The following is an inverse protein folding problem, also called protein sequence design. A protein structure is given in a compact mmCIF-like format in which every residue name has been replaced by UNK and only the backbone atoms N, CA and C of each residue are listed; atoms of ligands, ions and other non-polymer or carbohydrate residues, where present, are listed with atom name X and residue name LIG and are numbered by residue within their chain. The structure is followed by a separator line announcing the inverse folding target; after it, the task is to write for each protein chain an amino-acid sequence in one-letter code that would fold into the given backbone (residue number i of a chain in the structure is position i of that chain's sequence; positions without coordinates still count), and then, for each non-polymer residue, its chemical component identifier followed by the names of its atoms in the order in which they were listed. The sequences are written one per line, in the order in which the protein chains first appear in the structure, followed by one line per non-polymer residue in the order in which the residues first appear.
data_IF_581828603995
#
_entry.id   IF_581828603995
#
_cell.length_a   1.000
_cell.length_b   1.000
_cell.length_c   1.000
_cell.angle_alpha   90.00
_cell.angle_beta   90.00
_cell.angle_gamma   90.00
#
_symmetry.space_group_name_H-M   'P 1'
#
loop_
_entity.id
_entity.type
_entity.pdbx_description
1 polymer ?
#
# COMPACT_ATOMS: atom_id res chain seq x y z
N UNK A 1 -5.97 -22.17 -17.32
CA UNK A 1 -5.62 -20.58 -17.41
C UNK A 1 -6.56 -19.90 -16.60
N UNK A 2 -5.64 -19.12 -15.92
CA UNK A 2 -5.96 -17.43 -15.11
C UNK A 2 -7.29 -16.85 -15.38
N UNK A 3 -8.06 -16.70 -14.90
CA UNK A 3 -9.12 -15.89 -15.15
C UNK A 3 -8.82 -14.53 -15.86
N UNK A 4 -9.26 -13.87 -16.68
CA UNK A 4 -8.47 -12.42 -16.76
C UNK A 4 -9.96 -11.09 -15.83
N UNK A 5 -9.15 -10.34 -15.19
CA UNK A 5 -10.08 -9.51 -14.26
C UNK A 5 -9.96 -8.08 -15.30
N UNK A 6 -11.77 -8.23 -15.39
CA UNK A 6 -12.19 -6.79 -16.33
C UNK A 6 -12.39 -5.41 -15.46
N UNK A 7 -11.98 -4.49 -15.87
CA UNK A 7 -12.42 -2.98 -15.33
C UNK A 7 -14.25 -2.95 -15.14
N UNK A 8 -14.84 -3.43 -16.10
CA UNK A 8 -16.60 -2.98 -16.24
C UNK A 8 -16.67 -3.87 -14.55
N UNK A 9 -16.08 -5.35 -14.51
CA UNK A 9 -16.87 -5.95 -13.34
C UNK A 9 -16.13 -5.33 -12.11
N UNK A 10 -14.66 -4.70 -12.32
CA UNK A 10 -14.88 -4.09 -10.89
C UNK A 10 -15.56 -2.93 -10.93
N UNK A 11 -16.03 -2.47 -11.26
CA UNK A 11 -16.49 -1.20 -11.16
C UNK A 11 -17.96 -1.52 -10.95
N UNK A 12 -19.03 -2.72 -11.32
CA UNK A 12 -20.11 -3.10 -11.10
C UNK A 12 -20.07 -3.75 -9.90
N UNK A 13 -18.90 -4.34 -9.36
CA UNK A 13 -18.72 -4.36 -7.79
C UNK A 13 -18.61 -3.24 -7.01
N UNK A 14 -17.73 -2.80 -7.55
CA UNK A 14 -18.04 -1.47 -6.12
C UNK A 14 -18.97 -0.56 -6.45
N UNK A 15 -19.88 -0.41 -7.51
CA UNK A 15 -21.03 0.08 -7.35
C UNK A 15 -22.23 -0.33 -6.25
N UNK A 16 -22.06 -2.02 -6.35
CA UNK A 16 -22.96 -2.32 -5.71
C UNK A 16 -22.69 -2.50 -4.23
N UNK A 17 -21.30 -2.07 -3.93
CA UNK A 17 -21.09 -2.35 -2.49
C UNK A 17 -20.98 -0.67 -2.43
N UNK A 18 -20.77 0.27 -2.88
CA UNK A 18 -21.23 1.73 -2.54
C UNK A 18 -22.86 2.27 -2.50
N UNK A 19 -24.13 1.49 -2.62
CA UNK A 19 -25.38 1.77 -2.39
C UNK A 19 -25.69 1.20 -0.79
N UNK A 20 -24.24 0.92 0.00
CA UNK A 20 -24.69 0.87 1.30
C UNK A 20 -24.00 1.92 2.51
N UNK A 21 -23.61 2.55 1.48
CA UNK A 21 -22.65 3.79 2.12
C UNK A 21 -23.25 4.47 3.19
N UNK A 22 -22.97 5.15 4.17
CA UNK A 22 -23.88 5.90 4.81
C UNK A 22 -24.22 7.33 4.59
N UNK A 23 -25.63 7.21 3.94
CA UNK A 23 -26.26 8.63 3.78
C UNK A 23 -27.04 9.50 5.37
N UNK A 24 -26.47 10.40 5.54
CA UNK A 24 -27.08 10.82 6.45
C UNK A 24 -28.42 11.99 6.22
N UNK A 25 -28.39 12.13 4.79
CA UNK A 25 -29.57 12.86 4.20
C UNK A 25 -30.81 12.37 4.69
N UNK A 26 -31.49 13.51 5.63
CA UNK A 26 -32.86 13.10 5.83
C UNK A 26 -33.87 12.78 4.49
N UNK A 27 -34.38 11.46 3.61
CA UNK A 27 -35.18 11.44 2.89
C UNK A 27 -36.10 12.09 2.42
N UNK A 28 -36.15 12.88 1.32
CA UNK A 28 -36.67 14.00 0.49
C UNK A 28 -36.39 13.32 -1.00
N UNK A 29 -37.64 12.59 -1.82
CA UNK A 29 -37.85 13.00 -3.43
C UNK A 29 -36.55 13.55 -4.16
N UNK A 30 -35.87 14.76 -3.79
CA UNK A 30 -35.09 15.80 -4.50
C UNK A 30 -33.68 15.47 -4.32
N UNK A 31 -32.95 14.26 -4.10
CA UNK A 31 -32.21 13.77 -3.94
C UNK A 31 -31.42 13.82 -5.31
N UNK A 32 -30.88 14.77 -5.78
CA UNK A 32 -30.54 14.64 -7.23
C UNK A 32 -29.26 13.74 -7.63
N UNK A 33 -28.14 13.70 -6.37
CA UNK A 33 -27.20 12.69 -6.80
C UNK A 33 -26.67 11.67 -5.70
N UNK A 34 -26.83 10.19 -5.87
CA UNK A 34 -26.76 9.28 -5.01
C UNK A 34 -25.31 9.12 -4.39
N UNK A 35 -25.66 8.36 -3.41
CA UNK A 35 -23.62 8.20 -2.87
C UNK A 35 -23.23 7.29 -3.55
N UNK A 36 -23.83 6.27 -4.42
CA UNK A 36 -22.93 5.43 -5.41
C UNK A 36 -22.16 6.31 -6.21
N UNK A 37 -23.01 7.60 -6.86
CA UNK A 37 -22.35 8.62 -8.22
C UNK A 37 -21.16 9.74 -7.71
N UNK A 38 -21.90 9.79 -5.96
CA UNK A 38 -20.45 10.47 -5.63
C UNK A 38 -19.31 9.35 -5.03
N UNK A 39 -18.95 8.38 -4.45
CA UNK A 39 -18.10 7.40 -4.76
C UNK A 39 -17.40 7.11 -5.75
N UNK A 40 -18.27 7.03 -6.94
CA UNK A 40 -18.04 6.31 -8.04
C UNK A 40 -17.41 7.53 -9.02
N UNK A 41 -17.58 8.65 -8.94
CA UNK A 41 -16.86 10.01 -9.09
C UNK A 41 -15.49 10.51 -8.77
N UNK A 42 -15.68 10.24 -7.15
CA UNK A 42 -14.60 10.35 -6.34
C UNK A 42 -13.46 9.33 -6.82
N UNK A 43 -13.76 8.63 -6.55
CA UNK A 43 -12.75 7.13 -7.34
C UNK A 43 -12.12 7.60 -9.02
N UNK A 44 -13.31 7.77 -9.63
CA UNK A 44 -12.74 7.70 -11.05
C UNK A 44 -11.70 9.10 -11.10
N UNK A 45 -11.82 9.82 -10.61
CA UNK A 45 -11.07 11.07 -10.38
C UNK A 45 -9.23 10.43 -9.96
N UNK A 46 -8.91 9.26 -9.04
CA UNK A 46 -7.88 8.96 -9.25
C UNK A 46 -7.84 7.72 -9.62
N UNK A 47 -8.30 6.88 -10.18
CA UNK A 47 -8.19 6.26 -11.24
C UNK A 47 -7.68 6.94 -12.78
N UNK A 48 -8.47 7.97 -13.40
CA UNK A 48 -8.35 8.65 -14.21
C UNK A 48 -6.73 9.43 -13.96
N UNK A 49 -6.19 9.67 -12.46
CA UNK A 49 -5.05 10.53 -12.68
C UNK A 49 -5.16 11.88 -12.78
N UNK A 50 -7.11 12.69 -12.74
CA UNK A 50 -7.03 13.55 -12.70
C UNK A 50 -6.96 14.45 -11.75
N UNK A 51 -6.36 15.65 -12.15
CA UNK A 51 -5.73 17.05 -11.04
C UNK A 51 -6.91 17.08 -9.81
N UNK A 52 -7.88 17.56 -10.56
CA UNK A 52 -9.27 17.33 -9.54
C UNK A 52 -10.48 17.40 -10.18
N UNK A 53 -11.31 17.48 -9.21
CA UNK A 53 -12.85 17.03 -9.58
C UNK A 53 -13.29 17.90 -10.66
N UNK A 54 -12.80 19.19 -10.58
CA UNK A 54 -13.54 19.64 -11.80
C UNK A 54 -12.87 19.60 -13.20
N UNK A 55 -11.52 19.01 -13.14
CA UNK A 55 -11.06 18.56 -14.18
C UNK A 55 -11.03 17.38 -14.87
N UNK A 56 -11.47 16.61 -13.96
CA UNK A 56 -12.53 15.41 -14.73
C UNK A 56 -14.00 15.37 -14.62
N UNK A 57 -14.33 16.37 -13.85
CA UNK A 57 -15.90 17.07 -14.62
C UNK A 57 -16.02 16.97 -15.97
N UNK A 58 -15.14 18.32 -16.07
CA UNK A 58 -15.01 18.70 -17.28
C UNK A 58 -14.63 17.96 -18.45
N UNK A 59 -13.64 16.99 -18.37
CA UNK A 59 -13.20 16.05 -19.21
C UNK A 59 -13.98 14.83 -19.51
N UNK A 60 -15.07 14.45 -18.65
CA UNK A 60 -16.42 13.24 -18.53
C UNK A 60 -17.80 13.98 -18.66
N UNK A 61 -17.92 15.40 -19.14
CA UNK A 61 -18.85 16.01 -19.01
C UNK A 61 -19.47 15.76 -20.63
N UNK A 62 -20.91 15.65 -20.73
CA UNK A 62 -21.99 15.18 -21.64
C UNK A 62 -21.39 15.62 -22.77
N UNK A 63 -20.94 14.99 -23.80
CA UNK A 63 -21.04 14.94 -25.43
C UNK A 63 -22.53 14.47 -26.19
N UNK A 64 -23.09 15.34 -27.07
CA UNK A 64 -24.50 14.90 -27.64
C UNK A 64 -25.15 13.45 -26.83
N UNK A 65 -25.63 14.13 -25.26
CA UNK A 65 -26.12 13.04 -24.72
C UNK A 65 -25.55 11.79 -23.98
N UNK A 66 -24.20 11.71 -24.10
CA UNK A 66 -23.47 10.66 -23.83
C UNK A 66 -22.45 11.27 -22.73
N UNK A 67 -21.80 10.06 -22.17
CA UNK A 67 -20.84 10.57 -21.26
C UNK A 67 -20.07 9.39 -20.93
N UNK A 68 -18.75 9.39 -21.02
CA UNK A 68 -17.90 8.63 -20.75
C UNK A 68 -17.96 8.32 -18.79
N UNK A 69 -18.42 9.07 -18.18
CA UNK A 69 -18.29 8.59 -16.56
C UNK A 69 -19.98 7.46 -16.88
N UNK A 70 -20.88 7.86 -17.73
CA UNK A 70 -21.93 7.08 -17.64
C UNK A 70 -21.25 5.39 -18.35
N UNK A 71 -20.43 6.06 -19.36
CA UNK A 71 -20.28 4.38 -20.18
C UNK A 71 -19.10 3.35 -19.66
N UNK A 72 -18.69 4.12 -18.80
CA UNK A 72 -17.15 3.53 -18.70
C UNK A 72 -17.14 3.53 -17.17
N UNK A 73 -17.90 4.49 -16.15
CA UNK A 73 -17.66 4.44 -14.78
C UNK A 73 -19.18 4.00 -13.89
N UNK A 74 -20.23 4.56 -15.16
CA UNK A 74 -21.76 3.56 -14.53
C UNK A 74 -22.44 4.99 -13.89
N UNK A 75 -21.72 6.61 -13.50
CA UNK A 75 -21.98 7.68 -12.77
C UNK A 75 -23.16 8.02 -13.88
N UNK A 76 -24.23 8.11 -13.30
CA UNK A 76 -25.50 8.99 -14.23
C UNK A 76 -25.24 10.04 -13.92
N UNK A 77 -25.15 10.96 -13.19
CA UNK A 77 -24.84 12.53 -13.14
C UNK A 77 -23.36 12.79 -12.17
N UNK A 78 -22.66 13.41 -12.68
CA UNK A 78 -20.98 13.78 -11.98
C UNK A 78 -21.64 14.64 -11.07
N UNK A 79 -21.81 14.87 -9.71
CA UNK A 79 -21.81 15.53 -8.74
C UNK A 79 -20.63 17.03 -8.73
N UNK A 80 -21.15 17.78 -8.58
CA UNK A 80 -20.05 19.46 -8.26
C UNK A 80 -18.92 18.66 -7.38
N UNK A 81 -17.46 19.13 -7.08
CA UNK A 81 -16.39 19.07 -6.27
C UNK A 81 -17.38 19.22 -4.81
N UNK A 82 -18.01 20.11 -4.32
CA UNK A 82 -18.52 20.63 -3.21
C UNK A 82 -19.28 19.51 -2.96
N UNK A 83 -20.21 18.93 -3.70
CA UNK A 83 -21.64 17.61 -3.51
C UNK A 83 -20.67 16.56 -2.83
N UNK A 84 -19.57 16.13 -3.82
CA UNK A 84 -19.18 15.07 -3.57
C UNK A 84 -18.23 15.05 -1.98
N UNK A 85 -17.72 16.36 -1.79
CA UNK A 85 -16.90 16.31 -0.27
C UNK A 85 -18.41 16.39 0.35
N UNK A 86 -19.68 17.06 0.39
CA UNK A 86 -20.42 16.97 1.10
C UNK A 86 -21.08 15.54 1.66
N UNK A 87 -21.15 15.02 0.31
CA UNK A 87 -21.64 13.39 0.39
C UNK A 87 -20.82 12.48 1.04
N UNK A 88 -19.60 12.81 0.94
CA UNK A 88 -18.60 11.81 1.31
C UNK A 88 -17.66 12.15 2.98
N UNK A 89 -18.27 12.89 3.31
CA UNK A 89 -17.50 13.70 4.43
C UNK A 89 -18.21 12.61 5.65
N UNK A 90 -19.33 12.34 5.33
CA UNK A 90 -19.69 11.53 6.88
C UNK A 90 -19.83 10.07 6.57
N UNK A 91 -18.87 9.84 5.68
CA UNK A 91 -18.59 7.95 4.73
C UNK A 91 -17.02 7.38 5.89
N UNK A 92 -17.41 6.52 6.45
CA UNK A 92 -16.13 5.86 7.24
C UNK A 92 -15.37 5.44 5.87
N UNK A 93 -13.72 5.52 6.37
CA UNK A 93 -13.40 4.99 5.42
C UNK A 93 -13.15 3.31 5.29
N UNK A 94 -13.85 2.73 6.47
CA UNK A 94 -13.78 1.41 6.65
C UNK A 94 -15.12 0.61 5.86
N UNK A 95 -16.06 1.60 5.29
CA UNK A 95 -16.87 1.01 4.38
C UNK A 95 -16.03 1.01 3.04
N UNK A 96 -15.43 0.88 3.13
CA UNK A 96 -14.43 1.46 1.09
C UNK A 96 -13.61 -0.61 1.49
N UNK A 97 -13.32 -0.93 3.16
CA UNK A 97 -12.55 -1.78 2.94
C UNK A 97 -12.65 -2.98 1.86
N UNK A 98 -13.92 -3.60 2.15
CA UNK A 98 -14.25 -4.45 1.68
C UNK A 98 -13.98 -5.06 -0.25
N UNK A 99 -13.58 -3.66 -0.83
CA UNK A 99 -13.31 -3.45 -1.82
C UNK A 99 -12.17 -3.93 -2.13
N UNK A 100 -11.27 -3.62 -1.28
CA UNK A 100 -9.76 -3.78 -1.73
C UNK A 100 -9.68 -5.41 -1.39
N UNK A 101 -10.61 -6.23 -0.20
CA UNK A 101 -10.31 -7.42 -0.19
C UNK A 101 -10.75 -8.39 -1.17
N UNK A 102 -12.15 -7.61 -2.26
CA UNK A 102 -12.64 -7.98 -2.82
C UNK A 102 -11.54 -8.14 -4.13
N UNK A 103 -10.89 -7.41 -4.07
CA UNK A 103 -9.63 -7.31 -5.55
C UNK A 103 -8.69 -8.54 -5.28
N UNK A 104 -7.78 -8.71 -3.78
CA UNK A 104 -7.25 -9.54 -3.36
C UNK A 104 -7.79 -11.03 -3.22
N UNK A 105 -9.13 -11.20 -3.19
CA UNK A 105 -9.70 -12.55 -3.54
C UNK A 105 -10.15 -12.82 -5.00
N UNK A 106 -9.88 -11.84 -5.83
CA UNK A 106 -10.51 -11.69 -7.28
C UNK A 106 -8.89 -12.46 -7.72
N UNK A 107 -7.57 -12.08 -7.66
CA UNK A 107 -6.38 -12.70 -7.80
C UNK A 107 -6.23 -13.46 -7.04
N UNK A 108 -6.59 -14.03 -5.94
CA UNK A 108 -6.21 -15.16 -5.23
C UNK A 108 -7.19 -16.20 -6.44
N UNK A 109 -8.36 -16.33 -6.63
CA UNK A 109 -9.33 -16.94 -7.44
C UNK A 109 -8.73 -17.31 -8.61
N UNK A 110 -8.31 -16.50 -9.18
CA UNK A 110 -7.34 -15.91 -10.61
C UNK A 110 -5.74 -17.13 -10.54
N UNK A 111 -5.18 -17.14 -9.43
CA UNK A 111 -4.40 -17.95 -9.16
C UNK A 111 -3.00 -16.96 -9.33
N UNK A 112 -3.29 -15.67 -9.44
CA UNK A 112 -1.86 -14.61 -9.51
C UNK A 112 -1.46 -14.25 -8.51
N UNK A 113 -2.25 -14.21 -7.56
CA UNK A 113 -2.07 -14.09 -5.88
C UNK A 113 -0.54 -15.31 -5.39
N UNK A 114 -0.90 -16.26 -5.77
CA UNK A 114 0.50 -17.33 -5.49
C UNK A 114 1.81 -16.85 -5.81
N UNK A 115 1.63 -16.53 -7.38
CA UNK A 115 2.78 -15.86 -7.10
C UNK A 115 3.82 -14.56 -6.42
N UNK A 116 3.11 -14.14 -5.33
CA UNK A 116 3.69 -13.39 -4.50
C UNK A 116 4.08 -14.27 -3.42
N UNK A 117 3.53 -15.51 -2.99
CA UNK A 117 4.33 -16.18 -1.89
C UNK A 117 5.67 -16.28 -2.14
N UNK A 118 6.85 -15.78 -1.02
CA UNK A 118 7.90 -16.26 -1.05
C UNK A 118 8.60 -16.98 0.22
N UNK A 119 9.57 -16.84 1.26
CA UNK A 119 10.12 -17.01 2.31
C UNK A 119 9.15 -17.95 2.98
N UNK A 120 9.55 -19.32 3.09
CA UNK A 120 8.77 -20.58 3.38
C UNK A 120 7.42 -20.23 2.98
N UNK A 121 7.44 -20.27 1.81
CA UNK A 121 5.40 -19.89 1.08
C UNK A 121 4.82 -19.09 1.93
N UNK A 122 5.22 -18.00 2.76
CA UNK A 122 4.25 -17.19 2.87
C UNK A 122 4.23 -15.74 2.37
N UNK A 123 3.02 -15.09 2.16
CA UNK A 123 2.97 -13.68 1.93
C UNK A 123 3.89 -12.76 2.57
N UNK A 124 4.64 -12.02 1.88
CA UNK A 124 5.04 -10.24 2.85
C UNK A 124 4.14 -9.55 2.82
N UNK A 125 3.84 -8.85 3.72
CA UNK A 125 2.77 -7.49 4.10
C UNK A 125 3.94 -6.56 4.81
N UNK A 126 4.44 -5.74 4.32
CA UNK A 126 5.19 -4.37 4.37
C UNK A 126 4.61 -3.58 4.75
N UNK A 127 4.27 -3.09 6.56
CA UNK A 127 3.63 -1.77 7.07
C UNK A 127 4.74 -0.67 7.61
N UNK A 128 4.11 1.16 7.05
CA UNK A 128 4.70 2.14 7.37
C UNK A 128 3.81 3.14 7.41
N UNK A 129 4.35 3.72 8.36
CA UNK A 129 3.14 5.25 8.06
C UNK A 129 3.30 6.02 7.27
N UNK A 130 2.05 6.78 6.79
CA UNK A 130 2.80 8.13 5.84
C UNK A 130 2.03 9.13 6.40
N UNK A 131 1.99 10.03 6.44
CA UNK A 131 1.69 11.90 6.25
C UNK A 131 1.20 12.13 4.46
N UNK A 132 -0.06 11.82 4.60
CA UNK A 132 -0.82 12.54 3.30
C UNK A 132 -1.86 14.17 3.87
N UNK A 133 -1.39 14.79 4.05
CA UNK A 133 -2.28 15.63 4.42
C UNK A 133 -1.53 16.74 5.38
N UNK A 134 -0.95 17.86 5.05
CA UNK A 134 -0.48 18.85 6.44
C UNK A 134 -0.94 20.31 5.89
N UNK A 135 -0.99 20.78 7.18
CA UNK A 135 -1.32 22.73 7.08
C UNK A 135 -1.47 22.71 7.96
N UNK A 136 -1.16 24.48 8.07
CA UNK A 136 -0.80 25.49 9.23
C UNK A 136 -2.62 26.13 9.81
N UNK A 137 -3.55 25.92 8.41
CA UNK A 137 -4.80 26.31 8.65
C UNK A 137 -6.03 25.79 8.46
N UNK A 138 -5.85 24.27 7.76
CA UNK A 138 -6.92 23.61 7.44
C UNK A 138 -6.26 22.51 8.40
N UNK A 139 -8.16 21.67 9.17
CA UNK A 139 -8.11 20.78 10.38
C UNK A 139 -8.79 20.65 10.70
N UNK A 140 -9.72 19.35 11.34
CA UNK A 140 -10.65 18.92 11.84
C UNK A 140 -10.32 18.61 13.01
N UNK A 141 -11.23 17.55 14.38
CA UNK A 141 -11.24 16.65 15.05
C UNK A 141 -10.27 15.77 15.25
N UNK A 142 -9.97 15.05 13.96
CA UNK A 142 -9.78 13.85 13.87
C UNK A 142 -8.09 14.47 13.19
N UNK A 143 -7.48 15.46 13.36
CA UNK A 143 -5.84 15.66 13.15
C UNK A 143 -5.37 15.77 13.81
N UNK A 144 -3.91 14.72 13.73
CA UNK A 144 -2.73 15.02 14.83
C UNK A 144 -2.41 16.37 14.47
N UNK A 145 -1.35 16.98 15.15
CA UNK A 145 -0.50 18.40 15.95
C UNK A 145 0.90 17.87 16.00
N UNK A 146 1.53 18.89 15.35
CA UNK A 146 3.04 19.03 15.74
C UNK A 146 3.49 20.69 15.36
N UNK A 147 4.56 20.59 16.29
CA UNK A 147 4.95 22.39 16.91
C UNK A 147 6.48 22.12 16.05
N UNK A 148 6.48 22.62 15.16
CA UNK A 148 7.45 23.09 14.65
C UNK A 148 8.77 23.81 15.49
N UNK A 149 10.19 24.64 15.21
CA UNK A 149 10.77 24.93 15.99
C UNK A 149 10.58 26.51 16.34
N UNK A 150 9.88 27.13 15.55
CA UNK A 150 9.62 28.47 15.63
C UNK A 150 8.59 28.11 16.36
N UNK A 151 7.56 27.63 16.65
CA UNK A 151 6.56 27.26 17.35
C UNK A 151 5.09 27.46 16.78
N UNK A 152 4.94 27.09 14.95
CA UNK A 152 4.09 26.70 14.53
C UNK A 152 3.63 25.69 14.39
N UNK A 153 2.09 25.54 14.83
CA UNK A 153 1.46 24.41 14.62
C UNK A 153 0.61 24.01 13.58
N UNK A 154 1.45 22.74 12.94
CA UNK A 154 1.04 21.72 11.99
C UNK A 154 -0.21 21.24 12.05
N UNK A 155 -1.21 21.08 11.38
CA UNK A 155 -1.85 20.08 11.68
C UNK A 155 -2.24 18.91 10.65
N UNK A 156 -2.28 17.64 10.75
CA UNK A 156 -1.74 16.77 9.53
C UNK A 156 -2.82 15.51 9.90
N UNK A 157 -2.84 14.51 8.87
CA UNK A 157 -3.64 13.40 8.23
C UNK A 157 -2.10 12.50 8.72
N UNK A 158 -2.25 11.15 9.12
CA UNK A 158 -1.61 10.41 8.76
C UNK A 158 -2.23 8.98 8.81
N UNK A 159 -1.74 7.70 8.68
CA UNK A 159 -2.28 6.57 8.33
C UNK A 159 -0.74 5.43 7.89
N UNK A 160 -1.47 4.32 8.52
CA UNK A 160 -0.55 3.15 8.13
C UNK A 160 -1.00 2.44 6.53
N UNK A 161 -0.17 2.77 5.86
CA UNK A 161 -0.18 1.75 4.53
C UNK A 161 0.05 0.36 4.17
N UNK A 162 -0.20 -0.32 4.58
CA UNK A 162 0.21 -2.04 4.37
C UNK A 162 0.03 -2.30 2.80
N UNK A 163 1.05 -2.79 2.48
CA UNK A 163 1.00 -3.71 0.70
C UNK A 163 1.85 -5.18 0.88
N UNK A 164 0.81 -6.00 0.26
CA UNK A 164 1.99 -7.09 -0.16
C UNK A 164 2.93 -6.59 -1.23
N UNK A 165 4.33 -7.32 -0.90
CA UNK A 165 5.27 -6.99 -1.51
C UNK A 165 5.91 -8.27 -1.99
N UNK A 166 6.52 -8.34 -2.91
CA UNK A 166 7.53 -9.71 -3.03
C UNK A 166 9.01 -9.16 -3.28
N UNK A 167 9.76 -9.81 -2.98
CA UNK A 167 11.29 -9.33 -3.67
C UNK A 167 11.33 -9.35 -5.45
N UNK A 168 11.84 -8.29 -6.08
CA UNK A 168 12.42 -8.33 -7.42
C UNK A 168 10.92 -7.97 -8.17
N UNK A 169 9.68 -7.96 -7.58
CA UNK A 169 8.62 -7.99 -8.38
C UNK A 169 8.24 -6.14 -7.91
N UNK A 170 7.95 -5.26 -8.76
CA UNK A 170 7.94 -4.04 -8.57
C UNK A 170 6.53 -3.86 -8.57
N UNK A 171 5.80 -4.70 -8.11
CA UNK A 171 4.24 -4.38 -8.32
C UNK A 171 4.05 -4.74 -6.91
N UNK A 172 3.19 -3.89 -6.23
CA UNK A 172 3.01 -4.06 -4.67
C UNK A 172 1.26 -3.82 -4.55
N UNK A 173 0.61 -4.45 -3.96
CA UNK A 173 -0.92 -4.85 -3.74
C UNK A 173 -1.33 -4.04 -2.20
N UNK A 174 -2.13 -2.75 -2.74
CA UNK A 174 -1.77 -1.97 -1.57
C UNK A 174 -3.27 -2.63 -0.81
N UNK A 175 -3.26 -2.96 0.60
CA UNK A 175 -4.50 -3.09 1.18
C UNK A 175 -5.31 -2.20 2.05
N UNK A 176 -6.12 -2.38 2.47
CA UNK A 176 -6.90 -1.41 3.33
C UNK A 176 -6.06 -0.46 4.04
N UNK A 177 -5.54 0.84 4.21
CA UNK A 177 -5.15 1.81 5.17
C UNK A 177 -5.78 1.94 6.81
N UNK A 178 -5.30 2.27 7.85
CA UNK A 178 -5.43 2.62 8.94
C UNK A 178 -5.27 3.74 9.36
N UNK A 179 -6.25 4.33 9.75
CA UNK A 179 -6.45 6.03 9.88
C UNK A 179 -5.32 5.82 11.55
N UNK A 180 -4.50 6.74 11.50
CA UNK A 180 -3.84 7.19 12.75
C UNK A 180 -4.40 8.31 13.03
N UNK A 181 -4.94 8.35 14.58
CA UNK A 181 -5.81 9.06 14.98
C UNK A 181 -5.23 9.88 16.58
N UNK A 182 -5.94 11.05 16.68
CA UNK A 182 -5.39 11.97 17.92
C UNK A 182 -5.03 11.15 18.95
N UNK A 183 -6.04 10.07 19.84
CA UNK A 183 -6.87 9.36 20.71
C UNK A 183 -5.36 7.88 20.71
N UNK A 184 -4.53 7.88 19.73
CA UNK A 184 -3.84 6.75 19.39
C UNK A 184 -2.21 7.01 20.50
N UNK A 185 -2.00 8.19 20.86
CA UNK A 185 -1.33 8.69 21.81
C UNK A 185 -0.64 10.18 21.05
N UNK A 186 0.16 11.03 21.68
CA UNK A 186 0.48 11.87 21.70
C UNK A 186 2.07 12.11 21.31
N UNK A 187 3.10 10.70 21.16
CA UNK A 187 4.73 10.43 20.59
C UNK A 187 3.84 9.77 18.96
N UNK A 188 4.41 10.09 18.00
CA UNK A 188 4.73 9.81 17.06
C UNK A 188 4.86 7.88 17.10
N UNK A 189 5.17 7.59 17.57
CA UNK A 189 5.86 5.92 17.38
C UNK A 189 4.39 5.13 18.31
N UNK A 190 4.19 5.89 19.65
CA UNK A 190 3.29 5.00 19.92
C UNK A 190 1.53 4.96 18.97
N UNK A 191 1.35 6.02 18.32
CA UNK A 191 0.26 5.92 17.38
C UNK A 191 0.61 5.21 16.42
N UNK A 192 1.62 5.21 15.93
CA UNK A 192 1.93 4.05 14.71
C UNK A 192 1.64 2.49 15.39
N UNK A 193 2.07 2.13 16.57
CA UNK A 193 2.13 1.09 17.05
C UNK A 193 0.38 0.73 17.28
N UNK A 194 -0.30 1.68 17.73
CA UNK A 194 -1.40 1.92 18.32
C UNK A 194 -2.43 1.35 16.94
N UNK A 195 -2.02 2.13 16.07
CA UNK A 195 -2.69 1.36 14.46
C UNK A 195 -2.45 0.84 14.08
N UNK A 196 -1.36 0.14 13.95
CA UNK A 196 -0.77 -1.61 13.76
C UNK A 196 -1.66 -2.75 14.00
N UNK A 197 -1.51 -2.74 15.26
CA UNK A 197 -2.47 -3.33 16.21
C UNK A 197 -3.65 -3.16 15.76
N UNK A 198 -4.34 -2.10 15.56
CA UNK A 198 -6.40 -2.27 15.26
C UNK A 198 -5.99 -3.13 13.89
N UNK A 199 -4.85 -2.09 12.98
CA UNK A 199 -4.76 -2.88 11.43
C UNK A 199 -5.24 -4.45 11.57
N UNK A 200 -3.72 -5.23 12.18
CA UNK A 200 -3.73 -6.22 12.64
C UNK A 200 -5.23 -7.15 13.28
N UNK A 201 -5.74 -6.88 14.26
CA UNK A 201 -7.01 -7.55 14.40
C UNK A 201 -8.12 -7.55 13.93
N UNK A 202 -8.54 -6.29 13.10
CA UNK A 202 -9.37 -6.10 11.94
C UNK A 202 -9.91 -6.89 10.78
N UNK A 203 -8.02 -7.40 10.54
CA UNK A 203 -7.93 -7.59 8.89
C UNK A 203 -6.94 -9.01 9.10
N UNK A 204 -6.38 -9.39 10.37
CA UNK A 204 -5.69 -10.93 10.56
C UNK A 204 -6.61 -11.81 9.71
N UNK A 205 -7.95 -12.00 9.77
CA UNK A 205 -8.96 -13.18 9.54
C UNK A 205 -9.08 -13.12 8.10
N UNK A 206 -8.51 -12.42 7.34
CA UNK A 206 -8.82 -12.22 5.99
C UNK A 206 -7.38 -13.13 5.04
N UNK A 207 -6.53 -13.25 6.25
CA UNK A 207 -4.89 -14.26 6.37
C UNK A 207 -5.36 -15.66 6.85
N UNK A 208 -6.36 -15.76 7.25
CA UNK A 208 -6.18 -17.19 8.11
C UNK A 208 -5.94 -18.41 7.50
N UNK A 209 -6.82 -18.10 5.89
CA UNK A 209 -5.60 -19.46 4.99
C UNK A 209 -4.45 -19.60 4.49
N UNK A 210 -3.94 -18.33 5.12
CA UNK A 210 -2.31 -18.47 4.47
C UNK A 210 -1.64 -17.73 5.88
N UNK A 211 -0.72 -18.05 5.56
CA UNK A 211 0.60 -18.01 6.26
C UNK A 211 1.41 -16.13 5.77
N UNK A 212 1.47 -15.02 6.77
CA UNK A 212 2.06 -14.00 6.45
C UNK A 212 3.43 -13.92 7.42
N UNK A 213 4.28 -13.17 6.54
CA UNK A 213 5.30 -12.35 7.00
C UNK A 213 5.32 -10.95 7.15
N UNK A 214 5.17 -10.34 8.53
CA UNK A 214 5.02 -8.76 8.33
C UNK A 214 6.32 -8.05 8.39
N UNK A 215 6.39 -6.84 7.70
CA UNK A 215 7.68 -6.57 7.31
C UNK A 215 7.44 -4.84 8.01
N UNK A 216 8.45 -4.36 8.94
CA UNK A 216 8.41 -2.88 9.43
C UNK A 216 9.51 -2.58 9.91
N UNK A 217 9.86 -1.26 10.11
CA UNK A 217 11.29 -0.66 10.84
C UNK A 217 10.86 -1.09 12.12
N UNK A 218 12.30 -0.33 12.40
CA UNK A 218 12.69 -0.67 14.02
C UNK A 218 11.59 -0.25 15.09
N UNK A 219 10.88 0.80 14.70
CA UNK A 219 9.21 1.06 15.75
C UNK A 219 8.69 -0.30 16.03
N UNK A 220 8.74 -1.04 14.94
CA UNK A 220 7.54 -2.62 15.04
C UNK A 220 8.34 -3.60 16.05
N UNK A 221 9.65 -3.80 16.19
CA UNK A 221 10.38 -4.76 16.64
C UNK A 221 10.24 -4.72 18.49
N UNK A 222 8.71 -4.51 18.62
CA UNK A 222 8.44 -4.31 19.61
C UNK A 222 8.00 -5.03 20.78
N UNK A 223 8.32 -5.81 21.90
CA UNK A 223 7.16 -7.38 22.21
C UNK A 223 6.05 -7.21 22.66
N UNK A 224 5.26 -6.64 22.69
CA UNK A 224 3.51 -6.25 22.83
C UNK A 224 3.13 -6.47 21.28
N UNK A 225 3.66 -5.91 20.17
CA UNK A 225 3.66 -6.20 18.88
C UNK A 225 3.59 -7.36 18.12
N UNK A 226 5.01 -7.57 18.29
CA UNK A 226 5.39 -9.19 18.14
C UNK A 226 4.74 -10.10 18.82
N UNK A 227 4.19 -10.20 20.56
CA UNK A 227 3.62 -11.76 20.46
C UNK A 227 2.24 -11.11 20.10
N UNK A 228 1.62 -10.24 19.51
CA UNK A 228 0.17 -10.09 19.50
C UNK A 228 0.31 -10.72 17.99
N UNK A 229 1.45 -10.50 16.71
CA UNK A 229 1.54 -11.59 15.56
C UNK A 229 2.27 -13.11 15.74
N UNK A 230 2.72 -13.26 16.54
CA UNK A 230 3.48 -14.40 16.76
C UNK A 230 2.20 -15.22 17.77
N UNK A 231 1.43 -15.17 19.00
CA UNK A 231 0.90 -15.77 19.66
C UNK A 231 -0.48 -15.93 19.49
N UNK A 232 -1.03 -14.49 19.00
CA UNK A 232 -2.63 -14.42 18.70
C UNK A 232 -3.09 -14.83 17.00
N UNK A 233 -2.05 -14.23 16.57
CA UNK A 233 -2.35 -14.36 15.09
C UNK A 233 -1.86 -15.68 14.16
N UNK A 234 -0.90 -16.17 15.11
CA UNK A 234 0.02 -17.10 14.67
C UNK A 234 0.60 -16.75 13.68
N UNK A 235 1.36 -15.81 13.07
CA UNK A 235 1.60 -15.55 11.77
C UNK A 235 3.32 -14.66 12.33
N UNK A 236 3.99 -14.21 11.09
CA UNK A 236 5.50 -14.03 10.99
C UNK A 236 6.04 -12.74 10.85
N UNK A 237 7.23 -12.50 11.62
CA UNK A 237 7.30 -10.89 11.34
C UNK A 237 9.16 -11.01 11.32
N UNK A 238 9.64 -9.99 10.14
CA UNK A 238 10.87 -9.49 9.96
C UNK A 238 10.86 -8.04 9.93
N UNK A 239 11.51 -7.90 11.34
CA UNK A 239 11.48 -6.50 12.05
C UNK A 239 12.79 -5.71 11.93
N UNK A 240 13.08 -4.61 11.20
CA UNK A 240 14.21 -4.04 11.37
C UNK A 240 14.81 -3.44 13.08
N UNK A 241 15.70 -3.95 13.06
CA UNK A 241 16.40 -4.37 14.79
C UNK A 241 17.72 -3.42 14.98
N UNK A 242 17.68 -2.32 15.43
CA UNK A 242 18.99 -1.26 15.49
C UNK A 242 19.23 -1.08 16.52
N UNK A 243 21.15 -1.29 17.08
CA UNK A 243 21.80 -1.33 18.26
C UNK A 243 21.12 0.15 19.27
N UNK A 244 20.80 0.92 18.27
CA UNK A 244 20.28 2.00 19.16
C UNK A 244 18.84 1.72 20.27
N UNK A 245 18.02 1.22 19.85
CA UNK A 245 16.83 0.84 20.30
C UNK A 245 16.75 -0.86 21.19
N UNK A 246 17.49 -1.21 20.19
CA UNK A 246 17.59 -2.76 21.18
C UNK A 246 18.53 -2.65 22.23
N UNK A 247 19.61 -2.39 22.92
CA UNK A 247 20.41 -2.54 23.45
C UNK A 247 20.91 -3.65 24.27
N UNK A 248 19.90 -4.38 24.82
CA UNK A 248 19.68 -5.71 25.52
C UNK A 248 19.99 -7.14 24.49
N UNK A 249 19.17 -7.05 23.38
CA UNK A 249 19.57 -8.37 22.48
C UNK A 249 21.08 -7.97 21.73
N UNK A 250 21.42 -6.72 21.56
CA UNK A 250 23.16 -6.88 20.68
C UNK A 250 23.93 -6.61 21.91
N UNK A 251 23.60 -6.26 23.17
CA UNK A 251 25.06 -7.44 24.23
C UNK A 251 24.96 -8.86 24.15
N UNK A 252 23.67 -9.47 24.25
CA UNK A 252 23.59 -10.85 24.12
C UNK A 252 24.16 -11.18 22.60
N UNK A 253 23.90 -10.96 21.82
CA UNK A 253 24.42 -11.18 20.60
C UNK A 253 25.85 -10.92 20.39
N UNK A 254 26.85 -10.00 21.17
CA UNK A 254 28.01 -9.76 21.32
C UNK A 254 28.75 -11.06 22.49
N UNK A 255 27.68 -11.40 23.23
CA UNK A 255 28.23 -12.65 24.33
C UNK A 255 28.23 -13.93 23.47
N UNK A 256 27.10 -14.14 22.81
CA UNK A 256 26.87 -15.40 21.85
C UNK A 256 28.14 -15.33 20.89
N UNK A 257 28.87 -14.11 20.24
CA UNK A 257 29.80 -14.44 19.14
C UNK A 257 30.88 -14.68 19.84
N UNK A 258 31.15 -14.11 21.12
CA UNK A 258 32.49 -14.26 22.38
C UNK A 258 32.13 -16.04 22.23
N UNK A 259 31.22 -16.65 22.47
CA UNK A 259 30.95 -17.95 22.58
C UNK A 259 31.23 -18.73 21.65
N UNK A 260 31.05 -18.35 20.48
CA UNK A 260 31.26 -18.93 19.17
C UNK A 260 29.29 -19.26 19.07
N UNK A 261 28.54 -18.78 19.35
CA UNK A 261 27.08 -18.76 19.21
C UNK A 261 26.64 -17.91 17.47
N UNK A 262 27.32 -16.85 17.16
CA UNK A 262 27.16 -16.49 16.51
C UNK A 262 27.71 -17.43 14.72
N UNK A 263 26.57 -17.44 14.05
CA UNK A 263 27.15 -18.09 12.79
C UNK A 263 27.21 -17.04 11.82
N UNK A 264 28.33 -16.72 10.70
CA UNK A 264 28.61 -16.39 10.12
C UNK A 264 28.70 -17.05 8.91
N UNK A 265 27.82 -16.49 7.60
CA UNK A 265 28.02 -17.02 6.29
C UNK A 265 28.37 -15.97 5.19
N UNK A 266 29.29 -16.38 4.40
CA UNK A 266 29.97 -15.14 3.51
C UNK A 266 29.19 -15.92 1.78
N UNK A 267 29.15 -14.32 0.92
CA UNK A 267 28.74 -14.89 -0.44
C UNK A 267 29.69 -13.39 -1.17
N UNK A 268 30.30 -14.30 -2.00
CA UNK A 268 30.46 -13.28 -3.11
C UNK A 268 29.93 -13.06 -4.35
N UNK A 269 29.41 -11.68 -4.57
CA UNK A 269 28.53 -11.60 -6.04
C UNK A 269 29.22 -10.15 -6.78
N UNK A 270 29.40 -10.21 -8.16
CA UNK A 270 29.29 -9.63 -9.19
C UNK A 270 27.76 -8.50 -9.25
N UNK A 271 27.63 -7.68 -9.23
CA UNK A 271 27.08 -6.61 -9.13
C UNK A 271 26.74 -5.51 -10.59
N UNK A 272 27.73 -5.91 -11.46
CA UNK A 272 28.08 -5.51 -12.83
C UNK A 272 29.06 -4.72 -13.01
N UNK A 273 29.39 -3.95 -11.94
CA UNK A 273 30.52 -3.10 -12.07
C UNK A 273 32.22 -3.34 -11.08
N UNK A 274 31.73 -3.99 -10.08
CA UNK A 274 32.71 -4.85 -8.86
C UNK A 274 31.85 -5.79 -8.23
N UNK A 275 33.48 -6.40 -7.25
CA UNK A 275 32.90 -7.41 -6.81
C UNK A 275 32.47 -7.06 -5.29
N UNK A 276 30.99 -7.32 -4.95
CA UNK A 276 30.74 -7.33 -3.56
C UNK A 276 31.08 -8.09 -2.29
N UNK A 277 31.10 -8.64 -1.04
CA UNK A 277 31.11 -9.24 -0.41
C UNK A 277 29.80 -9.31 0.48
N UNK A 278 29.54 -10.42 0.37
CA UNK A 278 28.23 -10.20 0.95
C UNK A 278 28.11 -11.30 2.34
N UNK A 279 28.24 -10.74 3.72
CA UNK A 279 28.35 -11.51 4.95
C UNK A 279 27.26 -11.46 5.84
N UNK A 280 26.03 -12.78 5.71
CA UNK A 280 25.24 -13.02 6.67
C UNK A 280 25.84 -13.03 8.18
N UNK A 281 24.75 -12.45 9.32
CA UNK A 281 25.17 -13.09 10.67
C UNK A 281 23.97 -13.33 11.61
N UNK A 282 23.75 -14.53 11.90
CA UNK A 282 22.78 -14.89 12.65
C UNK A 282 22.66 -15.39 14.11
N UNK A 283 22.03 -15.33 14.96
CA UNK A 283 21.72 -16.33 16.20
C UNK A 283 20.07 -16.30 16.63
N UNK A 284 20.12 -17.67 17.09
CA UNK A 284 18.65 -18.30 17.33
C UNK A 284 18.38 -17.80 18.97
N UNK A 285 17.10 -17.72 19.30
CA UNK A 285 17.31 -17.33 20.71
C UNK A 285 17.29 -16.40 21.08
N UNK A 286 17.62 -14.88 20.95
CA UNK A 286 17.96 -13.80 21.33
C UNK A 286 17.09 -13.02 22.57
N UNK A 287 16.90 -12.69 23.49
CA UNK A 287 16.08 -12.07 24.20
C UNK A 287 15.97 -10.43 23.53
N UNK A 288 14.71 -10.21 23.28
CA UNK A 288 14.64 -8.49 22.75
C UNK A 288 14.43 -7.94 23.73
N UNK A 289 14.38 -7.86 24.51
CA UNK A 289 14.13 -6.98 25.69
C UNK A 289 15.01 -7.18 26.86
N UNK A 290 15.36 -6.86 28.40
CA UNK A 290 15.88 -7.28 29.12
C UNK A 290 14.46 -7.80 30.30
N UNK A 291 14.64 -8.15 31.08
CA UNK A 291 13.54 -9.04 32.05
C UNK A 291 13.25 -10.70 31.55
N UNK A 292 13.07 -10.85 32.39
CA UNK A 292 12.49 -12.48 32.90
C UNK A 292 11.52 -13.09 31.79
N UNK A 293 10.56 -11.99 31.50
CA UNK A 293 9.59 -12.24 30.79
C UNK A 293 9.44 -11.53 28.89
N UNK A 294 10.76 -11.78 28.48
CA UNK A 294 11.39 -10.85 27.55
C UNK A 294 11.11 -11.89 26.19
N UNK A 295 10.66 -11.57 25.01
CA UNK A 295 10.58 -12.01 24.27
C UNK A 295 12.00 -12.80 23.23
N UNK A 296 11.66 -14.22 23.23
CA UNK A 296 12.69 -14.37 22.46
C UNK A 296 12.83 -14.75 21.19
N UNK A 297 13.63 -13.99 20.17
CA UNK A 297 13.64 -13.88 18.85
C UNK A 297 14.87 -14.44 18.17
N UNK A 298 14.84 -14.91 16.86
CA UNK A 298 15.93 -14.90 16.07
C UNK A 298 16.61 -13.64 15.69
N UNK A 299 17.79 -13.12 15.62
CA UNK A 299 18.46 -11.89 14.85
C UNK A 299 19.05 -12.66 13.98
N UNK A 300 19.03 -11.54 12.95
CA UNK A 300 19.84 -12.12 11.51
C UNK A 300 20.51 -10.40 11.06
N UNK A 301 21.73 -10.49 10.51
CA UNK A 301 22.43 -9.03 10.12
C UNK A 301 22.80 -9.13 8.57
N UNK A 302 23.11 -8.38 7.86
CA UNK A 302 23.54 -8.28 6.74
C UNK A 302 24.30 -7.19 6.37
N UNK A 303 25.72 -7.22 5.98
CA UNK A 303 26.48 -6.31 5.60
C UNK A 303 27.23 -6.85 4.23
N UNK A 304 26.81 -5.99 3.26
CA UNK A 304 27.34 -5.67 2.00
C UNK A 304 28.83 -4.74 2.10
N UNK A 305 29.62 -5.37 1.70
CA UNK A 305 31.35 -4.47 1.54
C UNK A 305 31.79 -4.02 -0.18
N UNK A 306 32.55 -3.61 -0.81
CA UNK A 306 32.94 -3.39 -1.79
C UNK A 306 34.09 -4.96 -1.63
N UNK A 307 34.32 -5.39 -2.22
CA UNK A 307 35.17 -6.78 -2.00
C UNK A 307 36.78 -6.02 -2.11
N UNK A 308 37.06 -5.53 -2.82
CA UNK A 308 38.77 -4.49 -2.83
C UNK A 308 39.08 -3.51 -2.01
N UNK A 309 37.45 -2.61 -1.56
CA UNK A 309 38.31 -1.57 -1.02
C UNK A 309 37.29 -1.80 0.65
N UNK A 310 36.71 -2.28 1.28
CA UNK A 310 36.33 -2.82 2.31
C UNK A 310 34.89 -1.73 2.55
N UNK A 311 34.96 -1.09 1.69
CA UNK A 311 33.98 0.02 2.03
C UNK A 311 32.48 -0.48 2.64
N UNK A 312 32.00 -0.11 3.26
CA UNK A 312 30.43 -0.84 2.99
C UNK A 312 29.18 -0.18 2.86
N UNK A 313 28.67 -0.83 1.57
CA UNK A 313 27.75 -0.62 0.77
C UNK A 313 26.55 -0.22 1.47
N UNK A 314 25.69 -1.29 2.11
CA UNK A 314 24.44 -1.44 2.66
C UNK A 314 24.95 -2.11 4.29
N UNK A 315 24.12 -2.16 5.41
CA UNK A 315 23.87 -2.76 6.66
C UNK A 315 22.50 -2.73 6.63
N UNK A 316 22.27 -3.88 7.52
CA UNK A 316 20.87 -3.87 8.27
C UNK A 316 20.84 -5.19 9.39
N UNK A 317 20.40 -5.21 10.27
CA UNK A 317 19.57 -5.73 10.98
C UNK A 317 18.11 -6.27 11.20
N UNK A 318 17.81 -7.53 11.44
CA UNK A 318 16.71 -7.65 12.02
C UNK A 318 16.38 -8.38 12.71
N UNK A 319 15.06 -8.66 13.81
CA UNK A 319 14.18 -9.23 14.35
C UNK A 319 13.26 -10.30 13.85
N UNK A 320 13.38 -11.44 13.81
CA UNK A 320 12.13 -12.33 13.37
C UNK A 320 11.85 -13.49 14.44
N UNK A 321 10.39 -13.92 14.38
CA UNK A 321 10.44 -15.55 15.02
C UNK A 321 10.37 -16.90 13.76
N UNK A 322 10.68 -16.11 12.45
CA UNK A 322 11.67 -17.24 11.90
C UNK A 322 12.47 -18.02 12.19
N UNK A 323 12.74 -19.16 11.90
CA UNK A 323 14.40 -19.97 12.61
C UNK A 323 14.73 -20.09 11.72
N UNK A 324 16.17 -19.29 11.82
CA UNK A 324 17.34 -19.11 10.90
C UNK A 324 18.81 -20.31 11.05
N UNK A 325 18.78 -20.53 9.58
CA UNK A 325 19.54 -21.07 9.06
C UNK A 325 20.90 -20.68 8.36
N UNK A 326 21.95 -21.35 8.00
CA UNK A 326 22.52 -21.22 6.70
C UNK A 326 22.35 -21.12 5.45
N UNK A 327 20.93 -22.14 5.06
CA UNK A 327 20.18 -22.26 4.30
C UNK A 327 18.94 -20.98 3.73
N UNK A 328 18.58 -20.54 4.78
CA UNK A 328 17.31 -19.88 4.37
C UNK A 328 18.01 -18.18 4.95
N UNK A 329 19.14 -17.97 5.39
CA UNK A 329 19.65 -16.50 6.27
C UNK A 329 19.19 -15.64 4.95
N UNK A 330 19.79 -15.78 3.66
CA UNK A 330 20.17 -15.34 2.64
C UNK A 330 19.18 -14.63 2.01
N UNK A 331 18.10 -15.50 2.23
CA UNK A 331 16.72 -14.99 1.56
C UNK A 331 16.13 -14.51 3.13
N UNK A 332 15.92 -14.58 3.74
CA UNK A 332 15.23 -13.88 5.16
C UNK A 332 15.54 -12.20 5.18
N UNK A 333 17.22 -12.40 4.99
CA UNK A 333 17.44 -10.86 4.80
C UNK A 333 17.20 -10.31 3.38
N UNK A 334 16.63 -11.33 2.28
CA UNK A 334 16.34 -10.41 0.82
C UNK A 334 14.81 -10.18 1.18
N UNK A 335 14.16 -10.82 1.72
CA UNK A 335 12.93 -10.48 2.26
C UNK A 335 12.65 -9.23 3.00
N UNK A 336 13.47 -8.75 4.55
CA UNK A 336 13.46 -7.88 5.40
C UNK A 336 14.09 -6.58 4.51
N UNK A 337 14.82 -6.92 3.54
CA UNK A 337 15.16 -5.43 2.36
C UNK A 337 14.25 -5.31 1.77
N UNK A 338 12.94 -6.35 1.85
CA UNK A 338 11.84 -5.95 0.74
C UNK A 338 10.65 -4.38 1.45
N UNK A 339 10.91 -4.42 2.42
CA UNK A 339 10.33 -3.04 3.79
C UNK A 339 10.48 -2.31 2.64
N UNK A 340 11.29 -1.52 1.80
CA UNK A 340 11.31 -0.17 1.05
C UNK A 340 10.58 -0.15 -0.13
N UNK A 341 9.92 -0.94 -0.15
CA UNK A 341 8.81 -0.88 -1.53
C UNK A 341 7.32 -0.41 -0.75
N UNK A 342 7.53 -0.29 0.23
CA UNK A 342 6.45 0.13 1.05
C UNK A 342 6.07 1.53 0.59
N UNK A 343 7.29 2.13 0.56
CA UNK A 343 8.09 4.00 0.69
C UNK A 343 7.81 4.30 -0.94
N UNK A 344 8.71 3.22 -2.10
CA UNK A 344 9.05 3.50 -3.50
C UNK A 344 8.78 3.12 -3.68
N UNK A 345 7.53 1.82 -3.79
CA UNK A 345 6.95 1.48 -4.81
C UNK A 345 5.08 1.36 -4.57
N UNK A 346 4.94 2.03 -3.43
CA UNK A 346 3.78 2.57 -3.34
C UNK A 346 3.36 4.01 -2.80
N UNK A 347 4.41 4.44 -1.95
CA UNK A 347 3.62 5.66 -1.49
C UNK A 347 4.26 6.73 -2.66
N UNK A 348 5.66 6.80 -3.04
CA UNK A 348 6.76 7.61 -3.46
C UNK A 348 6.04 7.82 -4.98
N UNK A 349 4.94 6.38 -5.34
CA UNK A 349 4.39 6.66 -6.83
C UNK A 349 3.24 7.51 -6.63
N UNK A 350 2.55 7.01 -5.37
CA UNK A 350 1.07 8.07 -4.62
C UNK A 350 1.47 9.70 -5.26
N UNK A 351 2.60 9.79 -4.63
CA UNK A 351 3.31 11.59 -4.41
C UNK A 351 3.36 11.73 -5.96
N UNK A 352 4.23 10.94 -6.49
CA UNK A 352 5.07 11.12 -7.75
C UNK A 352 4.55 11.18 -9.02
N UNK A 353 3.81 10.14 -9.26
CA UNK A 353 3.34 9.88 -10.50
C UNK A 353 2.08 9.50 -11.08
N UNK A 354 1.37 10.73 -10.28
CA UNK A 354 0.03 11.44 -11.34
C UNK A 354 -1.16 10.83 -10.06
N UNK A 355 -0.88 10.18 -9.04
CA UNK A 355 -2.18 10.12 -8.23
C UNK A 355 -1.91 10.90 -6.97
N UNK A 356 -1.27 12.15 -7.07
CA UNK A 356 -1.79 13.93 -6.48
C UNK A 356 -1.96 13.20 -4.70
N UNK A 357 -1.59 12.20 -4.30
CA UNK A 357 -1.57 11.99 -3.08
C UNK A 357 -1.42 13.09 -1.85
N UNK A 358 -0.38 13.87 -2.10
CA UNK A 358 -0.66 15.50 -1.12
C UNK A 358 -1.50 16.58 -1.40
N UNK A 359 -1.89 16.16 -2.17
CA UNK A 359 -3.06 17.10 -3.13
C UNK A 359 -4.21 17.46 -2.32
N UNK A 360 -4.61 18.66 -1.77
CA UNK A 360 -5.99 18.51 -0.83
C UNK A 360 -7.32 18.29 -1.68
N UNK A 361 -7.72 17.55 -2.41
CA UNK A 361 -9.05 17.06 -2.46
C UNK A 361 -10.26 17.17 -2.05
N UNK A 362 -10.17 17.64 -1.10
CA UNK A 362 -11.38 17.87 0.25
C UNK A 362 -10.52 17.57 1.81
N UNK A 363 -10.98 17.95 2.54
CA UNK A 363 -9.89 17.93 4.26
C UNK A 363 -11.44 17.19 4.73
N UNK A 364 -12.58 18.19 5.00
CA UNK A 364 -13.87 17.90 5.31
C UNK A 364 -14.05 17.90 6.96
N UNK A 365 -14.61 17.84 7.76
CA UNK A 365 -15.30 17.89 9.23
C UNK A 365 -14.82 17.01 9.96
N UNK A 366 -15.26 15.39 9.34
CA UNK A 366 -15.41 14.32 10.00
C UNK A 366 -14.36 13.11 9.12
N UNK A 367 -14.66 12.72 7.72
CA UNK A 367 -14.24 11.12 7.59
C UNK A 367 -13.68 11.92 6.26
N UNK A 368 -13.75 12.95 5.03
CA UNK A 368 -13.24 12.91 4.16
C UNK A 368 -12.14 12.83 3.55
N UNK A 369 -11.61 13.04 4.37
CA UNK A 369 -9.94 13.38 4.50
C UNK A 369 -8.98 12.00 4.11
N UNK A 370 -9.71 10.90 4.83
CA UNK A 370 -9.33 9.57 5.26
C UNK A 370 -10.41 8.70 4.33
N UNK A 371 -11.73 8.96 3.68
CA UNK A 371 -12.29 8.21 2.95
C UNK A 371 -11.12 8.74 0.84
N UNK A 372 -11.11 9.77 1.14
CA UNK A 372 -10.33 9.95 -0.24
C UNK A 372 -8.88 9.29 -0.23
N UNK A 373 -7.96 9.50 0.71
CA UNK A 373 -7.14 8.75 1.08
C UNK A 373 -7.20 7.19 0.20
N UNK A 374 -8.49 6.76 1.14
CA UNK A 374 -8.80 5.08 0.90
C UNK A 374 -8.73 4.96 -0.24
N UNK A 375 -10.27 5.83 -1.12
CA UNK A 375 -10.33 5.57 -2.59
C UNK A 375 -9.25 5.83 -3.65
N UNK A 376 -8.14 6.81 -3.44
CA UNK A 376 -6.81 6.75 -4.14
C UNK A 376 -6.09 5.86 -4.15
N UNK A 377 -5.95 5.20 -2.51
CA UNK A 377 -4.64 3.70 -2.61
C UNK A 377 -5.95 2.45 -3.59
N UNK A 378 -6.84 2.79 -3.56
CA UNK A 378 -7.80 1.85 -4.34
C UNK A 378 -7.91 1.61 -5.55
N UNK A 379 -7.66 3.02 -6.07
CA UNK A 379 -7.28 3.43 -7.73
C UNK A 379 -5.98 2.61 -7.89
N UNK A 380 -5.19 2.78 -7.04
CA UNK A 380 -3.85 2.28 -7.28
C UNK A 380 -4.07 0.83 -7.04
N UNK A 381 -4.35 0.10 -6.05
CA UNK A 381 -4.58 -1.35 -6.30
C UNK A 381 -4.79 -2.36 -7.58
N UNK A 382 -6.17 -1.10 -7.93
CA UNK A 382 -6.83 -1.80 -9.11
C UNK A 382 -6.18 -1.65 -10.26
N UNK A 383 -5.39 -0.65 -10.58
CA UNK A 383 -4.38 -0.79 -11.27
C UNK A 383 -2.86 -1.65 -11.46
N UNK A 384 -2.75 -2.08 -10.00
CA UNK A 384 -1.84 -3.32 -9.76
C UNK A 384 -2.73 -4.76 -10.37
N UNK A 385 -3.66 -4.67 -10.27
CA UNK A 385 -4.50 -5.71 -10.23
C UNK A 385 -4.76 -5.73 -11.82
N UNK A 386 -5.32 -4.91 -12.63
CA UNK A 386 -5.23 -5.03 -13.61
C UNK A 386 -3.82 -5.10 -14.93
N UNK A 387 -2.85 -4.55 -13.99
CA UNK A 387 -1.72 -4.81 -14.97
C UNK A 387 -1.14 -6.32 -14.20
N UNK A 388 -1.49 -7.19 -13.35
CA UNK A 388 -0.89 -8.58 -12.82
C UNK A 388 -2.20 -8.83 -14.05
N UNK A 389 -3.43 -9.04 -14.14
CA UNK A 389 -4.49 -10.11 -14.33
C UNK A 389 -5.14 -9.54 -15.81
N UNK A 390 -4.41 -8.51 -16.29
CA UNK A 390 -5.74 -8.18 -17.77
C UNK A 390 -4.58 -7.69 -19.06
N UNK A 391 -4.40 -8.57 -19.61
CA UNK A 391 -3.26 -9.02 -20.84
C UNK A 391 -3.23 -7.05 -21.46
N UNK A 392 -4.69 -6.82 -22.11
CA UNK A 392 -5.11 -5.64 -22.67
C UNK A 392 -4.47 -4.85 -22.23
N UNK A 393 -4.54 -4.06 -20.54
CA UNK A 393 -3.83 -3.75 -19.76
C UNK A 393 -2.50 -2.95 -19.51
N UNK A 394 -2.33 -4.69 -19.33
CA UNK A 394 -0.42 -4.76 -19.06
C UNK A 394 0.38 -4.52 -20.73
N UNK A 395 -0.17 -4.82 -21.71
CA UNK A 395 0.12 -4.15 -23.10
C UNK A 395 0.16 -3.09 -23.48
N UNK A 396 -0.64 -2.28 -23.02
CA UNK A 396 -0.57 -1.03 -22.96
C UNK A 396 -0.22 0.03 -22.13
N UNK A 397 0.56 -0.88 -20.97
CA UNK A 397 1.12 -0.10 -19.86
C UNK A 397 2.72 -0.34 -20.14
N UNK A 398 3.16 -1.53 -20.83
CA UNK A 398 4.63 -2.18 -20.98
C UNK A 398 4.82 -1.06 -22.32
N UNK A 399 3.90 -0.89 -23.37
CA UNK A 399 3.80 -0.04 -24.57
C UNK A 399 4.58 1.57 -24.37
N UNK A 400 3.42 1.80 -23.60
CA UNK A 400 3.45 3.54 -22.84
C UNK A 400 3.91 3.03 -21.67
N UNK A 401 5.74 2.44 -21.45
CA UNK A 401 6.17 2.20 -20.47
C UNK A 401 6.24 3.51 -19.13
N UNK A 402 6.17 5.14 -19.30
CA UNK A 402 6.05 6.08 -18.73
C UNK A 402 4.13 5.93 -18.16
N UNK A 403 4.03 5.85 -16.72
CA UNK A 403 3.22 5.99 -16.40
C UNK A 403 2.09 7.13 -16.85
N UNK A 404 2.74 8.47 -16.28
CA UNK A 404 2.07 9.83 -16.83
C UNK A 404 1.84 9.69 -18.28
N UNK A 405 2.53 9.00 -19.68
CA UNK A 405 1.90 9.21 -20.88
C UNK A 405 0.79 8.87 -21.03
N UNK A 406 0.51 7.18 -20.63
CA UNK A 406 -0.54 6.48 -20.87
C UNK A 406 -1.79 6.96 -19.90
N UNK A 407 -2.07 7.59 -19.34
CA UNK A 407 -3.25 8.52 -18.10
C UNK A 407 -3.36 9.63 -18.48
N UNK A 408 -2.12 10.35 -19.72
CA UNK A 408 -2.54 11.78 -20.40
C UNK A 408 -3.22 11.18 -21.32
N UNK A 409 -2.23 10.31 -22.31
CA UNK A 409 -3.50 9.73 -23.51
C UNK A 409 -4.83 9.14 -23.15
N UNK A 410 -5.21 8.79 -21.95
CA UNK A 410 -6.77 8.10 -21.39
C UNK A 410 -7.40 9.64 -21.50
N UNK A 411 -7.06 10.23 -20.55
CA UNK A 411 -7.93 11.52 -20.51
C UNK A 411 -8.25 12.55 -21.75
N UNK A 412 -7.09 12.37 -22.68
CA UNK A 412 -7.16 12.94 -24.04
C UNK A 412 -8.19 12.57 -24.34
N UNK A 413 -8.12 10.70 -24.85
CA UNK A 413 -9.05 10.12 -25.89
C UNK A 413 -10.73 10.38 -24.74
N UNK A 414 -10.80 10.24 -23.66
CA UNK A 414 -11.97 10.50 -22.67
C UNK A 414 -12.63 12.29 -22.84
N UNK A 415 -11.91 12.75 -23.20
CA UNK A 415 -12.24 14.36 -23.36
C UNK A 415 -13.13 14.82 -24.81
N UNK A 416 -12.52 13.73 -26.01
CA UNK A 416 -12.74 14.02 -27.52
C UNK A 416 -13.64 12.62 -27.70
N UNK A 417 -13.68 11.95 -27.48
CA UNK A 417 -14.58 10.45 -27.90
C UNK A 417 -15.02 9.92 -27.01
N UNK A 418 -16.08 9.19 -27.32
CA UNK A 418 -16.86 8.51 -26.82
C UNK A 418 -17.09 6.86 -26.48
N UNK A 419 -17.06 6.23 -25.54
CA UNK A 419 -16.13 4.92 -25.36
C UNK A 419 -17.75 4.27 -24.63
N UNK A 420 -17.86 3.18 -25.56
CA UNK A 420 -19.26 1.99 -24.87
C UNK A 420 -18.73 1.69 -23.69
N UNK A 421 -17.41 0.72 -23.42
CA UNK A 421 -17.16 -0.01 -22.79
C UNK A 421 -15.50 0.38 -22.15
N UNK A 422 -14.82 -0.22 -21.35
CA UNK A 422 -13.27 -0.08 -21.16
C UNK A 422 -12.38 -0.74 -21.88
N UNK A 423 -13.36 -1.75 -22.50
CA UNK A 423 -12.80 -2.71 -23.62
C UNK A 423 -12.64 -1.97 -24.93
N UNK A 424 -13.24 -1.35 -25.37
CA UNK A 424 -13.51 -0.48 -26.67
C UNK A 424 -12.52 0.86 -26.23
N UNK A 425 -12.39 1.43 -25.22
CA UNK A 425 -10.98 2.14 -25.01
C UNK A 425 -9.57 1.54 -25.26
N UNK A 426 -9.68 0.23 -24.57
CA UNK A 426 -8.23 -0.40 -24.51
C UNK A 426 -8.01 -0.80 -26.32
N UNK A 427 -9.17 -1.46 -27.11
CA UNK A 427 -8.60 -1.73 -28.27
C UNK A 427 -8.23 -0.67 -29.09
N UNK A 428 -9.39 0.43 -29.07
CA UNK A 428 -8.93 1.63 -29.61
C UNK A 428 -7.29 2.19 -29.35
N UNK A 429 -6.91 1.73 -28.42
CA UNK A 429 -5.67 2.64 -27.86
C UNK A 429 -4.63 1.39 -28.53
N UNK A 430 -4.96 0.21 -28.49
CA UNK A 430 -4.10 -0.81 -29.09
C UNK A 430 -3.33 -1.10 -30.49
N UNK A 431 -5.10 -0.48 -31.18
CA UNK A 431 -5.20 -0.17 -32.67
C UNK A 431 -4.34 0.96 -32.97
N UNK A 432 -4.50 1.98 -32.16
CA UNK A 432 -3.59 3.54 -32.39
C UNK A 432 -2.16 3.41 -31.85
N UNK A 433 -1.96 2.13 -31.43
CA UNK A 433 -0.81 2.09 -30.82
C UNK A 433 0.16 1.03 -31.93
N UNK A 434 -1.00 0.34 -32.75
CA UNK A 434 0.04 -0.74 -34.18
C UNK A 434 0.56 -1.66 -33.02
N UNK A 435 0.29 -2.06 -31.93
CA UNK A 435 0.44 -3.27 -31.08
C UNK A 435 -0.34 -4.17 -30.84
N UNK A 436 0.68 -5.32 -30.97
CA UNK A 436 -0.03 -6.95 -30.63
C UNK A 436 0.51 -7.92 -29.16
N UNK A 437 -0.67 -8.40 -29.24
CA UNK A 437 -0.66 -9.60 -28.05
C UNK A 437 1.04 -10.53 -28.63
N UNK A 438 1.75 -10.33 -27.85
CA UNK A 438 3.11 -11.82 -28.26
C UNK A 438 2.05 -13.41 -27.96
N UNK A 439 2.44 -13.90 -29.41
CA UNK A 439 1.62 -15.07 -29.72
C UNK A 439 2.14 -15.93 -28.20
N UNK A 440 0.75 -16.80 -27.43
CA UNK A 440 1.40 -17.53 -26.55
C UNK A 440 2.10 -18.25 -26.22
#
# INVERSE_FOLDING_TARGET
MTKPIKMGRIIDRFRESWQTLTDVRKGNNSQKYTMTDAASAAFSVFFTQSPSFLSFQRDMEQKKRNSNAQTLFKVEKIPGDQQIRNLLDPVSPTEVHSDYWWIVDELAASGHLESYKCFQGTFVIAMDGVVYHSSTKVHCDCCQERRDSQGTVHYYHSAIAPVIVKPDCPHVLSLPPEAIVPQDGHEKQDCERAASKRWLQEHSDHFEPYSVTYLGDDLYANQPLCVLIEDVHQQYFVFTCKPSSHTTLYQEVALLEKAGGVTTHHLRRWNGRHHELWTYRFANQVPLRAGGDALHVNWSELRITHAETGKTIYHNAWATNHSISLDNVAELCRVGRTRWKVENENINVLKNQGYHLEHNFGHGDKHLANTLFTLNLLAFLVHTALHIANDDYRLLRETLAVRRTFFHDLRALTRYMIFNSWQHLFDFMIDGLEVQHSPP
#
